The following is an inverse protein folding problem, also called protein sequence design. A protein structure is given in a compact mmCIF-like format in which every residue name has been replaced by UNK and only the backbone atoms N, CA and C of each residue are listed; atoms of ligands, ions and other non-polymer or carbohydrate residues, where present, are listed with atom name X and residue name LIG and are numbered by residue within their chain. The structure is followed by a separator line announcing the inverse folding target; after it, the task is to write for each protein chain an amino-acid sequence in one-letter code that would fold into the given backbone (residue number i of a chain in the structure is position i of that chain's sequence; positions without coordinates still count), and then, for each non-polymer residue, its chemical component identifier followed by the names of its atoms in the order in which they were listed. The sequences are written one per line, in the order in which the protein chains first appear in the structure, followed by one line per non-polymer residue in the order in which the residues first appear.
data_IF_491915370094
#
_entry.id   IF_491915370094
#
_cell.length_a   1.000
_cell.length_b   1.000
_cell.length_c   1.000
_cell.angle_alpha   90.00
_cell.angle_beta   90.00
_cell.angle_gamma   90.00
#
_symmetry.space_group_name_H-M   'P 1'
#
loop_
_entity.id
_entity.type
_entity.pdbx_description
1 polymer ?
#
# COMPACT_ATOMS: atom_id res chain seq x y z
N UNK A 1 11.53 27.72 5.88
CA UNK A 1 10.47 27.02 5.83
C UNK A 1 11.03 25.52 6.09
N UNK A 2 10.58 24.76 6.73
CA UNK A 2 11.09 23.09 7.21
C UNK A 2 10.48 22.30 6.47
N UNK A 3 10.59 21.04 5.96
CA UNK A 3 10.07 20.11 5.20
C UNK A 3 9.05 19.58 4.72
N UNK A 4 8.36 20.24 6.29
CA UNK A 4 6.82 19.55 6.58
C UNK A 4 5.80 20.82 5.89
N UNK A 5 6.64 22.22 6.16
CA UNK A 5 5.43 23.58 5.98
C UNK A 5 5.96 23.28 4.32
N UNK A 6 7.30 22.98 3.81
CA UNK A 6 7.22 23.12 2.52
C UNK A 6 6.33 22.11 1.75
N UNK A 7 6.23 21.02 1.79
CA UNK A 7 5.41 19.98 1.25
C UNK A 7 4.02 20.44 1.65
N UNK A 8 3.21 20.70 2.90
CA UNK A 8 1.93 21.64 2.89
C UNK A 8 2.18 22.33 1.98
N UNK A 9 2.65 23.29 1.77
CA UNK A 9 2.29 24.48 0.61
C UNK A 9 2.23 23.85 -0.43
N UNK A 10 3.30 23.07 -1.03
CA UNK A 10 3.71 22.65 -2.02
C UNK A 10 1.92 21.91 -2.49
N UNK A 11 1.33 21.29 -1.30
CA UNK A 11 -0.15 20.23 -1.52
C UNK A 11 -0.91 21.06 -1.69
N UNK A 12 -1.27 22.84 -1.39
CA UNK A 12 -1.86 23.59 -1.10
C UNK A 12 -1.91 24.29 -2.51
N UNK A 13 -0.99 24.40 -3.44
CA UNK A 13 -0.62 25.07 -4.52
C UNK A 13 -0.12 26.33 -3.86
N UNK A 14 0.42 26.92 -2.78
CA UNK A 14 0.94 27.98 -2.60
C UNK A 14 2.58 27.94 -2.97
N UNK A 15 3.44 29.29 -2.45
CA UNK A 15 4.86 29.48 -3.01
C UNK A 15 5.37 28.65 -1.59
N UNK A 16 6.70 28.32 -2.72
CA UNK A 16 7.83 27.12 -1.63
C UNK A 16 9.16 28.17 -2.63
N UNK A 17 10.41 27.91 -1.25
CA UNK A 17 11.51 28.03 -1.42
C UNK A 17 12.48 27.06 -2.02
N UNK A 18 12.07 25.89 -2.62
CA UNK A 18 12.51 25.17 -3.33
C UNK A 18 11.11 23.76 -3.41
N UNK A 19 11.46 23.06 -4.28
CA UNK A 19 10.51 21.60 -4.66
C UNK A 19 11.36 20.50 -3.51
N UNK A 20 10.84 19.48 -3.29
CA UNK A 20 11.75 18.69 -2.38
C UNK A 20 11.57 17.41 -3.32
N UNK A 21 12.32 16.74 -3.17
CA UNK A 21 12.98 14.99 -3.69
C UNK A 21 13.06 14.55 -3.08
N UNK A 22 12.00 13.33 -3.17
CA UNK A 22 11.39 12.23 -2.63
C UNK A 22 11.83 10.92 -3.81
N UNK A 23 12.70 9.77 -3.23
CA UNK A 23 12.31 8.51 -3.28
C UNK A 23 10.75 7.84 -3.27
N UNK A 24 10.12 7.77 -4.04
CA UNK A 24 8.45 7.21 -3.61
C UNK A 24 8.31 5.84 -3.82
N UNK A 25 9.27 5.43 -4.55
CA UNK A 25 9.77 3.68 -4.65
C UNK A 25 10.78 3.48 -3.92
N UNK A 26 11.27 2.74 -3.71
CA UNK A 26 12.83 2.02 -2.95
C UNK A 26 13.36 1.70 -4.34
N UNK A 27 14.84 2.08 -4.47
CA UNK A 27 16.08 1.33 -5.07
C UNK A 27 15.79 -0.14 -5.02
N UNK A 28 15.54 -0.86 -6.12
CA UNK A 28 15.98 -2.35 -5.53
C UNK A 28 17.84 -3.01 -4.74
N UNK A 29 17.98 -3.72 -3.99
CA UNK A 29 18.93 -3.88 -3.17
C UNK A 29 19.76 -4.46 -4.13
N UNK A 30 19.69 -5.44 -5.12
CA UNK A 30 20.37 -5.36 -6.24
C UNK A 30 21.29 -4.44 -6.60
N UNK A 31 20.52 -3.39 -7.35
CA UNK A 31 20.76 -2.47 -8.35
C UNK A 31 21.81 -1.58 -7.49
N UNK A 32 21.67 -1.35 -5.99
CA UNK A 32 22.16 -0.90 -5.24
C UNK A 32 23.13 -1.50 -5.08
N UNK A 33 23.80 -2.94 -4.46
CA UNK A 33 24.68 -3.90 -4.51
C UNK A 33 25.23 -3.69 -5.99
N UNK A 34 24.80 -3.53 -6.85
CA UNK A 34 25.54 -3.67 -8.45
C UNK A 34 26.05 -1.94 -8.25
N UNK A 35 25.92 -1.33 -7.95
CA UNK A 35 26.57 -0.09 -8.24
C UNK A 35 27.75 0.22 -7.29
N UNK A 36 27.57 -0.15 -6.13
CA UNK A 36 28.46 -0.67 -5.10
C UNK A 36 29.74 -0.80 -5.95
N UNK A 37 29.26 -2.21 -6.31
CA UNK A 37 30.46 -3.23 -6.94
C UNK A 37 30.94 -2.55 -8.46
N UNK A 38 30.71 -1.56 -9.19
CA UNK A 38 31.22 -0.84 -10.14
C UNK A 38 31.72 0.45 -9.33
N UNK A 39 31.92 0.75 -8.10
CA UNK A 39 32.63 2.02 -7.72
C UNK A 39 31.36 2.96 -7.83
N UNK A 40 30.39 3.43 -8.05
CA UNK A 40 29.25 4.31 -8.32
C UNK A 40 28.65 4.44 -7.28
N UNK A 41 28.20 3.84 -6.30
CA UNK A 41 27.42 4.04 -5.56
C UNK A 41 28.79 3.68 -3.73
N UNK A 42 28.99 4.83 -3.10
CA UNK A 42 29.40 4.23 -1.48
C UNK A 42 28.90 3.43 -0.70
N UNK A 43 29.96 2.99 -0.26
CA UNK A 43 29.74 2.29 0.96
C UNK A 43 29.49 2.63 2.25
N UNK A 44 27.99 2.43 2.75
CA UNK A 44 27.57 3.16 3.71
C UNK A 44 26.98 3.92 3.98
N UNK A 45 26.38 4.67 2.89
CA UNK A 45 25.78 5.66 2.45
C UNK A 45 24.33 4.94 1.89
N UNK A 46 23.37 5.95 2.66
CA UNK A 46 21.98 5.78 1.77
C UNK A 46 21.77 6.56 0.55
N UNK A 47 20.50 6.11 0.27
CA UNK A 47 20.13 7.29 -1.12
C UNK A 47 20.19 8.23 -0.92
N UNK A 48 19.43 8.50 0.39
CA UNK A 48 19.07 10.13 0.92
C UNK A 48 20.91 10.78 1.01
N UNK A 49 21.83 9.92 1.41
CA UNK A 49 23.05 10.67 1.65
C UNK A 49 23.54 10.82 0.07
N UNK A 50 23.63 9.98 -1.02
CA UNK A 50 23.67 10.55 -2.40
C UNK A 50 22.96 11.23 -2.85
N UNK A 51 21.95 11.34 -2.98
CA UNK A 51 20.98 12.27 -3.69
C UNK A 51 20.41 13.16 -2.75
N UNK A 52 20.68 13.17 -2.13
CA UNK A 52 20.67 14.27 -0.71
C UNK A 52 18.62 14.70 -0.67
N UNK A 53 18.04 13.51 -0.88
CA UNK A 53 16.47 13.34 -0.91
C UNK A 53 16.18 14.02 0.88
N UNK A 54 14.91 14.54 0.49
CA UNK A 54 14.19 15.27 1.60
C UNK A 54 13.45 14.39 2.72
N UNK A 55 13.73 14.22 3.81
CA UNK A 55 13.19 13.66 4.73
C UNK A 55 11.71 13.78 5.20
N UNK A 56 11.08 12.42 5.34
CA UNK A 56 9.83 12.01 5.19
C UNK A 56 9.63 10.69 6.80
N UNK A 57 8.51 10.86 7.32
CA UNK A 57 8.02 10.05 7.74
C UNK A 57 6.69 9.00 7.10
N UNK A 58 6.65 7.72 7.22
CA UNK A 58 5.61 7.10 6.18
C UNK A 58 4.96 5.98 7.45
N UNK A 59 4.42 6.04 7.87
CA UNK A 59 3.23 4.70 8.91
C UNK A 59 2.22 4.51 8.03
N UNK A 60 2.78 2.89 8.12
CA UNK A 60 2.17 1.92 7.46
C UNK A 60 1.32 1.26 8.61
N UNK A 61 0.40 0.96 8.15
CA UNK A 61 -0.54 0.00 8.91
C UNK A 61 -0.25 -1.10 9.36
N UNK A 62 -0.50 -1.76 10.88
CA UNK A 62 -0.79 -3.18 10.26
C UNK A 62 -1.39 -4.10 10.17
N UNK A 63 -2.05 -4.10 8.70
CA UNK A 63 -2.92 -5.09 8.05
C UNK A 63 -2.73 -6.44 7.55
N UNK A 64 -1.70 -7.02 8.02
CA UNK A 64 -1.37 -7.96 7.90
C UNK A 64 -2.21 -9.17 9.22
N UNK A 65 -2.45 -10.53 8.58
CA UNK A 65 -3.21 -11.97 8.88
C UNK A 65 -2.92 -12.11 10.76
N UNK A 66 -3.20 -11.74 11.55
CA UNK A 66 -3.04 -12.20 12.75
C UNK A 66 -4.28 -13.26 13.53
N UNK A 67 -3.81 -14.53 13.86
CA UNK A 67 -2.12 -15.04 13.50
C UNK A 67 -2.00 -15.33 12.23
N UNK A 68 -0.88 -15.16 11.58
CA UNK A 68 -0.22 -15.05 10.68
C UNK A 68 -0.79 -16.73 10.20
N UNK A 69 -0.18 -17.01 8.76
CA UNK A 69 -0.44 -18.43 8.16
C UNK A 69 1.66 -18.99 8.80
N UNK A 70 1.12 -20.28 8.48
CA UNK A 70 2.55 -20.89 9.30
C UNK A 70 3.30 -20.93 7.72
N UNK A 71 4.37 -20.14 7.56
CA UNK A 71 5.18 -20.24 6.56
C UNK A 71 6.43 -21.96 6.65
N UNK A 72 6.15 -22.35 5.31
CA UNK A 72 7.17 -23.54 5.32
C UNK A 72 6.60 -23.98 3.66
N UNK A 73 8.22 -24.60 3.77
CA UNK A 73 8.62 -25.31 2.18
C UNK A 73 7.36 -26.48 1.56
N UNK A 74 6.94 -26.39 0.50
CA UNK A 74 6.54 -26.89 0.12
C UNK A 74 7.05 -27.74 -0.82
N UNK A 75 8.05 -27.78 -1.50
CA UNK A 75 8.64 -28.32 -2.60
C UNK A 75 9.69 -27.47 -3.21
N UNK A 76 10.60 -28.01 -3.61
CA UNK A 76 11.70 -26.98 -4.37
C UNK A 76 12.84 -27.91 -4.94
N UNK A 77 13.01 -27.50 -6.26
CA UNK A 77 14.41 -27.99 -7.27
C UNK A 77 15.52 -27.21 -7.76
N UNK A 78 16.03 -27.43 -8.39
CA UNK A 78 17.79 -26.93 -8.84
C UNK A 78 17.68 -25.21 -8.99
N UNK A 79 16.13 -25.03 -9.49
CA UNK A 79 16.03 -23.69 -10.04
C UNK A 79 14.75 -22.71 -9.08
N UNK A 80 13.87 -23.35 -8.38
CA UNK A 80 12.80 -23.34 -8.10
C UNK A 80 12.64 -23.42 -6.75
N UNK A 81 11.77 -22.28 -5.64
CA UNK A 81 11.32 -23.16 -4.58
C UNK A 81 9.78 -22.65 -4.01
N UNK A 82 8.62 -23.82 -3.70
CA UNK A 82 7.72 -23.78 -3.36
C UNK A 82 7.40 -23.81 -2.14
N UNK A 83 6.50 -22.47 -1.91
CA UNK A 83 6.35 -22.13 -0.25
C UNK A 83 5.17 -21.94 0.00
N UNK A 84 4.68 -21.76 1.29
CA UNK A 84 3.43 -21.28 2.11
C UNK A 84 3.98 -19.80 2.38
N UNK A 85 3.32 -18.92 2.45
CA UNK A 85 3.80 -17.79 2.53
C UNK A 85 3.29 -17.14 3.70
N UNK A 86 3.40 -16.11 4.29
CA UNK A 86 2.96 -15.64 5.80
C UNK A 86 1.18 -15.25 5.51
N UNK A 87 0.67 -15.01 4.44
CA UNK A 87 -1.02 -14.44 3.76
C UNK A 87 -1.94 -16.12 3.78
N UNK A 88 -0.46 -17.17 3.84
CA UNK A 88 -1.08 -18.40 3.43
C UNK A 88 -1.13 -18.86 1.58
N UNK A 89 -0.53 -17.92 0.96
CA UNK A 89 -0.46 -18.45 -0.32
C UNK A 89 0.66 -19.04 -0.72
N UNK A 90 0.19 -20.07 -1.58
CA UNK A 90 1.20 -20.79 -2.45
C UNK A 90 2.11 -20.23 -3.51
N UNK A 91 3.52 -20.10 -3.35
CA UNK A 91 4.04 -19.29 -4.12
C UNK A 91 5.35 -19.83 -4.57
N UNK A 92 5.48 -19.98 -5.78
CA UNK A 92 7.13 -20.54 -6.37
C UNK A 92 7.96 -19.05 -7.09
N UNK A 93 8.95 -19.42 -6.29
CA UNK A 93 10.27 -18.25 -6.54
C UNK A 93 11.45 -18.63 -6.88
N UNK A 94 11.98 -18.10 -8.00
CA UNK A 94 13.23 -18.78 -8.58
C UNK A 94 14.23 -18.27 -7.85
N UNK A 95 15.24 -19.42 -7.47
CA UNK A 95 16.47 -19.23 -6.13
C UNK A 95 17.23 -18.06 -6.87
N UNK A 96 17.44 -17.96 -7.59
CA UNK A 96 18.20 -16.57 -8.09
C UNK A 96 18.10 -15.61 -8.02
N UNK A 97 16.92 -15.06 -7.82
CA UNK A 97 16.48 -13.97 -6.99
C UNK A 97 15.85 -14.00 -5.27
N UNK A 98 16.77 -14.61 -4.86
CA UNK A 98 16.28 -14.82 -3.47
C UNK A 98 16.92 -13.29 -2.37
N UNK A 99 17.17 -12.48 -3.30
CA UNK A 99 17.91 -10.85 -2.38
C UNK A 99 16.96 -9.98 -3.02
N UNK A 100 15.94 -10.09 -3.68
CA UNK A 100 15.38 -8.67 -4.53
C UNK A 100 14.00 -8.88 -4.81
N UNK A 101 13.51 -7.98 -5.84
CA UNK A 101 12.42 -8.45 -5.82
C UNK A 101 11.71 -9.72 -6.50
N UNK A 102 11.03 -10.71 -5.17
CA UNK A 102 11.10 -11.83 -5.42
C UNK A 102 10.10 -12.03 -7.05
N UNK A 103 10.56 -12.39 -8.16
CA UNK A 103 10.12 -13.04 -9.31
C UNK A 103 9.05 -14.36 -8.74
N UNK A 104 7.86 -14.08 -8.21
CA UNK A 104 7.40 -14.89 -7.69
C UNK A 104 5.94 -15.30 -8.17
N UNK A 105 5.59 -16.58 -8.41
CA UNK A 105 4.08 -17.03 -9.72
C UNK A 105 3.34 -17.41 -8.21
N UNK A 106 2.35 -16.64 -7.96
CA UNK A 106 1.24 -16.86 -6.75
C UNK A 106 0.48 -18.07 -7.92
N UNK A 107 0.50 -19.94 -6.77
CA UNK A 107 -0.14 -20.46 -7.59
C UNK A 107 -1.18 -20.83 -7.27
N UNK A 108 -1.74 -20.25 -5.91
CA UNK A 108 -2.80 -20.36 -5.31
C UNK A 108 -3.08 -19.47 -3.95
N UNK A 109 -4.06 -18.91 -3.73
CA UNK A 109 -4.58 -18.06 -2.69
C UNK A 109 -5.32 -18.85 -1.65
N UNK A 110 -5.67 -18.15 -0.59
CA UNK A 110 -6.31 -19.26 0.60
C UNK A 110 -7.73 -18.71 0.11
N UNK A 111 -8.59 -17.80 -0.40
CA UNK A 111 -9.68 -17.65 -1.18
C UNK A 111 -9.95 -18.37 -2.39
N UNK A 112 -11.09 -19.30 -2.59
CA UNK A 112 -11.60 -19.35 -3.60
C UNK A 112 -13.13 -19.33 -3.58
N UNK A 113 -14.01 -18.72 -2.44
CA UNK A 113 -15.38 -19.33 -2.53
C UNK A 113 -15.70 -18.20 -0.82
N UNK A 114 -16.89 -17.86 -0.74
CA UNK A 114 -17.60 -16.93 0.18
C UNK A 114 -17.38 -17.85 1.59
N UNK A 115 -16.76 -18.58 1.33
CA UNK A 115 -16.60 -19.30 2.78
C UNK A 115 -15.43 -19.50 3.24
N UNK A 116 -14.23 -19.62 2.50
CA UNK A 116 -12.95 -19.14 2.33
C UNK A 116 -13.28 -17.67 3.30
N UNK A 117 -13.82 -16.97 2.54
CA UNK A 117 -13.41 -15.28 2.94
C UNK A 117 -13.94 -15.08 4.20
N UNK A 118 -15.31 -15.84 4.78
CA UNK A 118 -15.88 -15.53 5.79
C UNK A 118 -14.66 -16.15 7.19
N UNK A 119 -14.11 -17.60 6.53
CA UNK A 119 -13.01 -17.58 7.41
C UNK A 119 -11.76 -16.94 7.82
N UNK A 120 -11.46 -16.23 6.76
CA UNK A 120 -10.14 -15.73 6.23
C UNK A 120 -10.28 -14.08 7.41
N UNK A 121 -11.73 -13.57 7.12
CA UNK A 121 -12.28 -12.66 7.98
C UNK A 121 -11.34 -12.89 9.93
N UNK A 122 -12.12 -13.90 10.12
CA UNK A 122 -11.60 -13.78 11.43
C UNK A 122 -9.87 -13.86 11.72
N UNK A 123 -9.28 -13.37 11.09
CA UNK A 123 -7.67 -13.16 11.58
C UNK A 123 -7.23 -11.87 11.30
N UNK A 124 -8.94 -10.78 10.95
CA UNK A 124 -8.62 -9.44 10.97
C UNK A 124 -9.56 -8.49 11.87
N UNK A 125 -8.87 -8.87 12.92
CA UNK A 125 -9.63 -8.07 14.51
C UNK A 125 -9.04 -6.62 14.19
N UNK A 126 -9.50 -5.74 13.75
CA UNK A 126 -8.98 -4.11 13.82
C UNK A 126 -8.71 -3.47 15.30
N UNK A 127 -9.34 -4.21 16.65
CA UNK A 127 -9.25 -4.02 18.21
C UNK A 127 -7.96 -5.04 18.55
N UNK A 128 -7.45 -5.77 17.79
CA UNK A 128 -6.40 -6.29 18.56
C UNK A 128 -5.04 -5.66 18.57
N UNK A 129 -4.61 -5.71 19.96
CA UNK A 129 -3.39 -5.04 20.65
C UNK A 129 -1.81 -4.82 19.97
N UNK A 130 -1.71 -6.05 19.36
CA UNK A 130 -0.22 -6.57 18.08
C UNK A 130 -0.89 -5.60 17.20
N UNK A 131 -1.69 -4.74 16.78
CA UNK A 131 -1.51 -4.22 15.13
C UNK A 131 -0.71 -2.82 15.93
N UNK A 132 -0.40 -2.53 16.66
CA UNK A 132 -0.20 -0.90 17.26
C UNK A 132 1.92 -1.33 17.17
N UNK A 133 2.15 -0.62 17.01
CA UNK A 133 3.76 -0.78 16.51
C UNK A 133 4.35 -1.01 18.35
N UNK A 134 4.82 -1.26 18.58
CA UNK A 134 5.82 -1.83 19.84
C UNK A 134 6.21 -0.88 20.47
N UNK A 135 6.69 0.48 19.96
CA UNK A 135 6.57 2.30 20.37
C UNK A 135 5.55 2.53 20.72
N UNK A 136 4.29 1.81 20.39
CA UNK A 136 2.72 3.26 20.46
C UNK A 136 2.91 3.78 22.00
N UNK A 137 2.51 4.73 22.05
CA UNK A 137 2.69 5.61 23.24
C UNK A 137 2.75 6.97 23.55
N UNK A 138 2.74 7.61 24.05
CA UNK A 138 3.01 9.64 24.61
C UNK A 138 4.60 9.67 23.43
N UNK A 139 5.48 9.10 23.62
CA UNK A 139 6.64 9.56 23.05
C UNK A 139 6.29 9.36 21.44
N UNK A 140 6.28 8.64 20.57
CA UNK A 140 6.09 7.85 19.29
C UNK A 140 4.98 9.40 18.92
N UNK A 141 4.12 9.29 19.93
CA UNK A 141 2.93 10.51 19.55
C UNK A 141 3.27 11.79 19.39
N UNK A 142 4.98 12.18 20.29
CA UNK A 142 4.86 13.42 20.81
C UNK A 142 5.85 13.69 19.03
N UNK A 143 6.77 12.39 18.71
CA UNK A 143 7.53 12.55 17.73
C UNK A 143 6.77 12.73 16.58
N UNK A 144 6.00 11.88 16.25
CA UNK A 144 4.88 12.70 14.76
C UNK A 144 4.74 14.05 15.04
N UNK A 145 4.15 14.58 15.89
CA UNK A 145 3.18 15.99 15.99
C UNK A 145 4.26 16.92 16.03
N UNK A 146 5.80 16.46 16.59
CA UNK A 146 6.50 17.61 16.29
C UNK A 146 7.97 17.37 15.29
N UNK A 147 7.75 16.54 14.43
CA UNK A 147 8.12 16.18 13.45
C UNK A 147 8.33 17.47 12.08
N UNK A 148 9.62 17.96 11.77
CA UNK A 148 9.40 18.82 10.82
C UNK A 148 9.90 18.55 9.32
N UNK A 149 10.08 17.04 9.20
CA UNK A 149 9.17 16.80 7.90
C UNK A 149 7.75 15.66 7.70
N UNK A 150 7.14 15.88 6.65
CA UNK A 150 5.78 15.14 6.29
C UNK A 150 5.65 13.91 6.70
N UNK A 151 4.60 13.81 7.69
CA UNK A 151 4.23 12.46 7.99
C UNK A 151 3.58 11.82 7.28
N UNK A 152 3.18 10.45 6.32
CA UNK A 152 2.56 10.07 5.69
C UNK A 152 1.87 9.22 6.40
N UNK A 153 0.47 8.66 5.71
CA UNK A 153 0.04 7.55 6.36
C UNK A 153 -0.38 6.51 4.74
N UNK A 154 0.03 5.47 5.02
CA UNK A 154 0.53 4.44 3.77
C UNK A 154 -0.91 3.53 4.18
N UNK A 155 -1.99 3.32 3.07
CA UNK A 155 -2.79 2.45 3.77
C UNK A 155 -2.84 2.02 2.34
N UNK A 156 -2.67 -0.03 2.41
CA UNK A 156 -2.43 -0.94 1.25
C UNK A 156 -4.19 -1.47 0.97
N UNK A 157 -4.18 -0.90 -0.77
CA UNK A 157 -5.58 -1.01 -0.82
C UNK A 157 -5.16 -2.27 -2.33
N UNK A 158 -6.72 -2.25 -2.58
CA UNK A 158 -6.90 -3.06 -4.18
C UNK A 158 -6.09 -4.70 -4.30
N UNK A 159 -6.80 -4.48 -5.59
CA UNK A 159 -6.06 -6.08 -5.47
C UNK A 159 -4.56 -6.29 -5.69
N UNK A 160 -3.44 -5.57 -6.03
CA UNK A 160 -2.07 -5.49 -5.87
C UNK A 160 -1.40 -5.68 -4.30
N UNK A 161 -2.11 -4.97 -3.42
CA UNK A 161 -2.03 -4.66 -2.19
C UNK A 161 -2.62 -4.61 -1.03
N UNK A 162 -3.87 -4.98 -1.46
CA UNK A 162 -4.71 -5.08 -0.09
C UNK A 162 -4.76 -6.89 -0.43
N UNK A 163 -5.27 -7.73 1.39
CA UNK A 163 -4.88 -8.62 1.37
C UNK A 163 -3.78 -9.69 0.55
N UNK A 164 -2.68 -9.70 0.71
CA UNK A 164 -1.32 -9.68 -0.13
C UNK A 164 -2.11 -10.63 -1.57
N UNK A 165 -2.39 -10.05 -2.54
CA UNK A 165 -2.81 -10.37 -3.77
C UNK A 165 -4.31 -10.83 -4.01
N UNK A 166 -5.48 -9.93 -4.71
CA UNK A 166 -6.71 -10.36 -5.03
C UNK A 166 -7.44 -10.61 -3.84
N UNK A 167 -7.07 -10.22 -2.44
CA UNK A 167 -7.99 -10.54 -1.34
C UNK A 167 -7.68 -11.61 -1.28
N UNK A 168 -6.50 -12.11 -0.66
CA UNK A 168 -6.41 -13.82 -1.21
C UNK A 168 -6.90 -14.68 -2.04
N UNK A 169 -6.93 -14.07 -3.15
CA UNK A 169 -7.43 -15.05 -4.08
C UNK A 169 -6.59 -15.43 -5.17
N UNK A 170 -5.43 -14.14 -5.24
CA UNK A 170 -4.47 -13.84 -6.71
C UNK A 170 -5.22 -12.86 -7.92
N UNK A 171 -4.29 -12.15 -8.44
CA UNK A 171 -5.19 -10.94 -9.01
C UNK A 171 -5.81 -11.68 -9.95
N UNK A 172 -5.54 -12.30 -10.84
CA UNK A 172 -6.14 -13.01 -11.69
C UNK A 172 -7.38 -13.82 -11.72
N UNK A 173 -7.35 -14.45 -10.34
CA UNK A 173 -8.98 -14.87 -9.78
C UNK A 173 -9.57 -13.64 -9.52
N UNK A 174 -9.12 -12.73 -8.76
CA UNK A 174 -10.17 -11.42 -8.50
C UNK A 174 -10.73 -10.76 -9.45
N UNK A 175 -9.61 -10.58 -10.61
CA UNK A 175 -10.34 -10.04 -11.57
C UNK A 175 -11.89 -10.68 -12.54
N UNK A 176 -11.61 -12.04 -12.36
CA UNK A 176 -11.99 -12.73 -13.06
C UNK A 176 -13.35 -12.46 -12.04
N UNK A 177 -13.72 -12.61 -10.48
CA UNK A 177 -15.04 -12.35 -9.53
C UNK A 177 -15.59 -11.13 -9.75
N UNK A 178 -14.21 -10.09 -9.84
CA UNK A 178 -15.25 -8.56 -10.40
C UNK A 178 -16.38 -8.76 -11.32
N UNK A 179 -16.22 -9.82 -12.38
CA UNK A 179 -17.09 -10.21 -13.46
C UNK A 179 -18.22 -11.36 -12.63
N UNK A 180 -17.89 -12.34 -12.46
CA UNK A 180 -18.32 -13.39 -11.84
C UNK A 180 -19.38 -13.60 -10.50
N UNK A 181 -18.94 -12.31 -9.85
CA UNK A 181 -19.69 -12.38 -8.45
C UNK A 181 -19.31 -10.68 -7.74
N UNK A 182 -19.67 -9.83 -8.28
CA UNK A 182 -19.26 -8.82 -7.83
C UNK A 182 -19.75 -8.38 -6.85
N UNK A 183 -20.84 -8.98 -6.17
CA UNK A 183 -21.23 -8.94 -4.65
C UNK A 183 -20.28 -9.46 -3.46
N UNK A 184 -19.63 -10.38 -4.29
CA UNK A 184 -18.30 -10.86 -3.10
C UNK A 184 -16.93 -9.77 -3.33
N UNK A 185 -16.93 -9.39 -4.72
CA UNK A 185 -15.88 -8.51 -5.03
C UNK A 185 -16.49 -7.17 -3.52
N UNK A 186 -17.35 -6.44 -3.86
CA UNK A 186 -18.08 -5.49 -3.04
C UNK A 186 -17.70 -5.68 -1.14
N UNK A 187 -18.18 -7.18 -1.06
CA UNK A 187 -18.27 -7.84 0.24
C UNK A 187 -16.75 -7.43 1.16
N UNK A 188 -15.50 -7.24 0.28
CA UNK A 188 -14.79 -7.33 0.70
C UNK A 188 -13.93 -6.30 0.34
N UNK A 189 -14.22 -5.39 -0.56
CA UNK A 189 -13.82 -4.13 -0.56
C UNK A 189 -14.34 -2.89 0.67
N UNK A 190 -15.66 -3.64 1.04
CA UNK A 190 -16.28 -2.90 1.86
C UNK A 190 -16.01 -3.06 3.62
N UNK A 191 -15.60 -4.56 3.80
CA UNK A 191 -14.96 -5.23 4.73
C UNK A 191 -13.71 -4.14 4.85
N UNK A 192 -12.97 -4.54 3.50
CA UNK A 192 -11.59 -3.78 3.89
C UNK A 192 -11.47 -2.45 4.35
N UNK A 193 -12.43 -1.65 3.31
CA UNK A 193 -12.56 -0.04 4.26
C UNK A 193 -12.76 0.15 5.81
N UNK A 194 -14.16 -0.93 6.66
CA UNK A 194 -14.28 -0.68 7.96
C UNK A 194 -12.76 -0.96 8.59
N UNK A 195 -12.45 -2.14 8.06
CA UNK A 195 -11.21 -2.74 8.99
C UNK A 195 -9.60 -1.26 8.76
N UNK A 196 -9.82 -1.00 7.58
CA UNK A 196 -8.22 -0.29 7.96
C UNK A 196 -9.00 1.50 8.35
N UNK A 197 -9.94 1.70 8.46
CA UNK A 197 -10.40 2.52 9.22
C UNK A 197 -10.05 2.42 10.58
N UNK A 198 -10.86 1.49 11.26
CA UNK A 198 -10.79 0.59 12.92
C UNK A 198 -9.29 1.07 13.11
N UNK A 199 -8.37 -0.06 11.90
CA UNK A 199 -6.89 -0.11 12.29
C UNK A 199 -6.39 1.20 12.41
N UNK A 200 -6.92 2.32 12.01
CA UNK A 200 -6.18 4.00 11.82
C UNK A 200 -6.76 4.61 12.98
N UNK A 201 -7.71 4.44 13.62
CA UNK A 201 -8.57 5.47 14.24
C UNK A 201 -8.00 6.35 15.47
N UNK A 202 -7.21 5.53 16.31
CA UNK A 202 -5.96 6.01 17.21
C UNK A 202 -5.14 6.50 17.21
N UNK A 203 -4.45 5.94 15.83
CA UNK A 203 -3.01 6.81 15.16
C UNK A 203 -3.50 8.27 14.72
N UNK A 204 -4.74 8.22 13.73
CA UNK A 204 -4.57 9.53 13.15
C UNK A 204 -5.57 10.78 14.19
N UNK A 205 -6.00 10.45 15.04
CA UNK A 205 -6.71 10.76 16.34
C UNK A 205 -5.48 11.43 16.76
N UNK A 206 -4.69 10.77 17.52
CA UNK A 206 -3.46 11.41 18.10
C UNK A 206 -2.72 11.73 17.59
N UNK A 207 -2.10 11.70 16.64
CA UNK A 207 -1.53 12.07 15.37
C UNK A 207 -1.59 13.38 14.11
N UNK A 208 -0.16 14.06 14.47
CA UNK A 208 -0.64 15.16 13.24
C UNK A 208 -0.20 13.97 12.09
N UNK A 209 -0.89 13.66 10.98
CA UNK A 209 -0.77 13.27 9.78
C UNK A 209 -0.61 14.16 8.73
N UNK A 210 0.02 14.58 7.81
CA UNK A 210 -0.30 15.85 6.73
C UNK A 210 -0.66 15.05 5.69
N UNK A 211 -0.55 13.53 5.07
CA UNK A 211 -1.25 13.16 4.45
C UNK A 211 -1.60 12.15 4.56
N UNK A 212 -2.83 10.74 3.64
CA UNK A 212 -2.94 9.41 3.42
C UNK A 212 -2.70 9.31 1.86
N UNK A 213 -2.47 8.23 1.24
CA UNK A 213 -2.63 7.64 0.12
C UNK A 213 -3.01 5.75 0.57
N UNK A 214 -3.83 5.65 -0.81
CA UNK A 214 -4.14 4.00 -1.02
C UNK A 214 -2.60 3.59 -2.11
N UNK A 215 -2.69 3.40 -1.58
CA UNK A 215 -1.10 2.42 -2.05
C UNK A 215 -1.59 0.85 -3.06
N UNK A 216 -2.60 1.64 -4.18
CA UNK A 216 -3.37 0.51 -4.88
C UNK A 216 -2.50 0.09 -6.45
N UNK A 217 -2.22 -1.22 -6.19
CA UNK A 217 -1.49 -1.87 -7.53
C UNK A 217 -2.45 -2.89 -7.82
N UNK A 218 -2.10 -3.37 -9.13
CA UNK A 218 -2.84 -4.29 -9.78
C UNK A 218 -4.05 -3.80 -10.33
N UNK A 219 -4.68 -2.46 -10.84
CA UNK A 219 -5.43 -1.97 -11.27
C UNK A 219 -5.06 -1.42 -12.93
N UNK A 220 -3.53 -1.10 -12.92
CA UNK A 220 -3.18 -0.58 -14.09
C UNK A 220 -2.73 -1.59 -15.26
N UNK A 221 -2.92 -0.86 -16.68
CA UNK A 221 -1.99 -1.89 -17.40
C UNK A 221 -1.05 -0.48 -18.43
N UNK A 222 -0.58 -1.30 -18.87
CA UNK A 222 0.37 -0.36 -19.80
C UNK A 222 -0.31 0.63 -20.39
N UNK A 223 -1.53 1.06 -20.81
CA UNK A 223 -2.66 1.93 -21.53
C UNK A 223 -3.89 2.31 -21.25
N UNK A 224 -4.05 1.49 -20.02
CA UNK A 224 -5.60 1.95 -19.42
C UNK A 224 -5.47 0.94 -18.28
N UNK A 225 -6.41 1.34 -17.50
CA UNK A 225 -7.42 0.35 -16.29
C UNK A 225 -7.36 -0.87 -17.05
N UNK A 226 -7.49 -1.85 -15.92
CA UNK A 226 -7.72 -3.02 -16.16
C UNK A 226 -9.23 -3.28 -16.06
N UNK A 227 -10.20 -2.52 -14.78
CA UNK A 227 -11.16 -2.53 -14.99
C UNK A 227 -11.67 -0.70 -15.54
N UNK A 228 -13.22 -1.27 -16.14
CA UNK A 228 -13.84 0.21 -16.77
C UNK A 228 -14.11 1.07 -15.58
N UNK A 229 -14.43 2.37 -15.72
CA UNK A 229 -14.75 2.95 -14.68
C UNK A 229 -16.07 3.16 -14.08
N UNK A 230 -17.05 2.63 -15.02
CA UNK A 230 -18.13 1.85 -14.52
C UNK A 230 -18.09 1.16 -13.54
N UNK A 231 -16.86 -0.05 -13.63
CA UNK A 231 -16.96 -1.03 -12.89
C UNK A 231 -16.66 -0.72 -11.45
N UNK A 232 -15.33 0.30 -11.45
CA UNK A 232 -14.58 1.26 -10.61
C UNK A 232 -15.59 1.92 -9.35
N UNK A 233 -16.45 2.59 -10.81
CA UNK A 233 -17.19 3.61 -9.93
C UNK A 233 -18.42 2.81 -8.91
N UNK A 234 -19.21 1.92 -9.30
CA UNK A 234 -19.63 0.17 -8.83
C UNK A 234 -19.40 -0.07 -7.51
N UNK A 235 -17.86 -0.62 -7.42
CA UNK A 235 -17.35 -1.59 -6.37
C UNK A 235 -16.37 -0.83 -5.65
N UNK A 236 -15.37 -0.58 -6.15
CA UNK A 236 -14.50 0.52 -5.64
C UNK A 236 -14.80 1.63 -4.90
N UNK A 237 -15.57 2.68 -5.51
CA UNK A 237 -15.49 3.80 -5.12
C UNK A 237 -16.42 4.26 -3.11
N UNK A 238 -17.94 3.35 -3.72
CA UNK A 238 -18.36 3.33 -2.04
C UNK A 238 -17.33 2.87 -1.12
N UNK A 239 -16.50 2.14 -1.24
CA UNK A 239 -15.67 1.75 -0.01
C UNK A 239 -14.83 2.62 -0.20
N UNK A 240 -13.93 3.11 -0.92
CA UNK A 240 -12.82 4.16 -0.56
C UNK A 240 -13.56 5.20 0.12
N UNK A 241 -14.62 5.94 -0.46
CA UNK A 241 -15.24 7.37 -0.30
C UNK A 241 -15.14 7.06 1.02
N UNK A 242 -15.71 5.85 2.12
CA UNK A 242 -15.79 5.85 3.34
C UNK A 242 -14.56 6.18 4.17
N UNK A 243 -13.48 5.72 3.78
CA UNK A 243 -12.20 5.65 3.87
C UNK A 243 -11.78 7.25 3.91
N UNK A 244 -11.89 7.79 2.54
CA UNK A 244 -11.88 9.15 2.95
C UNK A 244 -12.36 10.57 3.52
N UNK A 245 -13.49 10.27 3.31
CA UNK A 245 -14.50 10.66 4.38
C UNK A 245 -14.03 10.73 5.59
N UNK A 246 -13.81 9.51 6.28
CA UNK A 246 -13.24 9.47 7.75
C UNK A 246 -11.60 10.19 7.76
N UNK A 247 -10.79 10.12 6.84
CA UNK A 247 -9.64 10.82 6.93
C UNK A 247 -9.63 12.24 7.00
N UNK A 248 -10.63 12.74 5.86
CA UNK A 248 -11.09 14.03 6.28
C UNK A 248 -11.81 14.52 7.83
N UNK A 249 -12.42 13.86 7.84
CA UNK A 249 -13.23 13.97 9.29
C UNK A 249 -12.34 14.53 10.30
N UNK A 250 -10.65 13.84 10.04
CA UNK A 250 -9.76 14.19 11.21
C UNK A 250 -8.49 15.11 10.77
N UNK A 251 -9.24 16.00 9.62
CA UNK A 251 -8.00 16.95 9.23
C UNK A 251 -7.00 16.53 8.28
N UNK A 252 -7.20 15.28 7.57
CA UNK A 252 -6.36 14.83 7.07
C UNK A 252 -6.52 14.99 5.35
N UNK A 253 -6.42 16.04 5.01
CA UNK A 253 -7.34 16.54 3.19
C UNK A 253 -6.59 16.27 2.33
N UNK A 254 -4.99 16.36 2.41
CA UNK A 254 -4.35 15.44 1.48
C UNK A 254 -4.35 14.28 1.50
N UNK A 255 -5.28 13.63 0.40
CA UNK A 255 -5.33 12.27 -0.06
C UNK A 255 -5.08 11.40 -1.46
N UNK A 256 -3.97 10.77 -1.68
CA UNK A 256 -3.09 10.31 -2.64
C UNK A 256 -3.92 9.38 -3.22
N UNK A 257 -3.91 8.86 -4.25
CA UNK A 257 -3.55 7.13 -4.88
C UNK A 257 -2.39 7.06 -5.73
N UNK A 258 -1.71 6.03 -5.03
CA UNK A 258 -0.37 5.17 -5.92
C UNK A 258 -1.31 4.06 -6.88
N UNK A 259 -0.77 4.09 -8.30
CA UNK A 259 -1.15 2.59 -8.85
C UNK A 259 -0.07 2.53 -9.40
N UNK A 260 0.78 1.52 -9.93
CA UNK A 260 1.56 1.41 -11.35
C UNK A 260 0.87 0.80 -12.43
N UNK A 261 0.78 1.51 -13.73
CA UNK A 261 0.55 1.03 -14.76
C UNK A 261 -0.14 2.55 -15.04
N UNK A 262 -0.82 2.85 -15.76
CA UNK A 262 -1.95 3.88 -16.67
C UNK A 262 -3.51 3.31 -15.87
N UNK A 263 -3.89 4.67 -14.95
CA UNK A 263 -5.16 4.71 -14.22
C UNK A 263 -5.94 6.01 -14.66
N UNK A 264 -5.11 6.79 -15.92
CA UNK A 264 -5.74 7.68 -16.03
C UNK A 264 -7.68 8.11 -16.51
N UNK A 265 -8.23 6.42 -16.82
CA UNK A 265 -9.41 6.75 -17.03
C UNK A 265 -10.18 6.53 -15.28
N UNK A 266 -9.48 6.81 -14.67
CA UNK A 266 -10.20 6.35 -13.54
C UNK A 266 -10.14 7.64 -12.20
N UNK A 267 -9.33 8.32 -12.96
CA UNK A 267 -8.66 10.14 -12.41
C UNK A 267 -9.78 10.70 -11.98
N UNK A 268 -11.35 10.78 -12.83
CA UNK A 268 -12.10 11.90 -12.68
C UNK A 268 -13.02 11.26 -11.37
N UNK A 269 -12.74 9.53 -11.00
CA UNK A 269 -13.70 9.19 -10.09
C UNK A 269 -12.84 9.28 -8.73
N UNK A 270 -11.89 9.25 -9.16
CA UNK A 270 -11.13 9.35 -7.80
C UNK A 270 -11.13 10.76 -7.18
N UNK A 271 -11.11 11.82 -8.09
CA UNK A 271 -11.39 13.25 -7.71
C UNK A 271 -12.97 13.41 -7.11
N UNK A 272 -13.70 12.69 -7.29
CA UNK A 272 -14.91 12.64 -6.49
C UNK A 272 -15.44 12.46 -5.64
N UNK A 273 -14.57 11.37 -4.52
CA UNK A 273 -13.77 11.35 -3.52
C UNK A 273 -13.05 12.21 -2.90
N UNK A 274 -12.26 13.12 -3.39
CA UNK A 274 -11.46 14.09 -3.14
C UNK A 274 -10.06 13.69 -2.93
N UNK A 275 -9.54 12.79 -3.46
CA UNK A 275 -8.08 12.25 -3.68
C UNK A 275 -7.37 13.68 -4.78
N UNK A 276 -6.69 14.25 -4.11
CA UNK A 276 -5.91 15.57 -4.44
C UNK A 276 -4.22 14.96 -5.18
N UNK A 277 -3.50 13.87 -4.94
CA UNK A 277 -2.54 13.17 -5.33
C UNK A 277 -2.38 12.53 -6.23
N UNK A 278 -1.87 12.25 -7.28
CA UNK A 278 -1.70 10.96 -7.77
C UNK A 278 -0.30 10.39 -8.64
N UNK A 279 0.26 9.21 -8.47
CA UNK A 279 1.25 8.87 -8.31
C UNK A 279 1.70 7.76 -8.78
N UNK A 280 2.43 6.94 -9.60
CA UNK A 280 3.58 7.58 -10.61
C UNK A 280 2.18 7.59 -11.76
N UNK A 281 3.30 9.30 -12.76
CA UNK A 281 2.80 9.81 -13.44
C UNK A 281 3.29 8.24 -14.25
N UNK A 282 2.45 7.28 -15.13
CA UNK A 282 3.22 6.53 -16.07
C UNK A 282 2.05 6.75 -17.70
N UNK A 283 2.60 7.22 -18.67
CA UNK A 283 1.75 7.46 -19.84
C UNK A 283 2.35 6.85 -20.78
#
# INVERSE_FOLDING_TARGET
MNGRERFNRIMHFEPVDRIPLWSVEAVMEEAIRQWIRDGHFPIGMSLSDVFKLDPKELIKLDTDPLPAFVQRKIDEDDRWRTTIDAYGFQVRTLKAHSVGPEIYYCLSGTVSNRRDWEELKKRYDPADPRRRPRTWGPELIEYYNHATCPVGLRIDWGPGRGVKNGYAMGLERFLEMVMDDPGLVKDMLDFWAEFVIEVARDLVSSCRIDYAFFSEDGIGYKNSSLVSPKMYRALWIPAMRRVTDFLRSQGIDIIGHYSSGCTLPLIPLLLDIGVSLHFPLEA
#
